data_IF_150017331592
#
_entry.id   IF_150017331592
#
_cell.length_a   1.000
_cell.length_b   1.000
_cell.length_c   1.000
_cell.angle_alpha   90.00
_cell.angle_beta   90.00
_cell.angle_gamma   90.00
#
_symmetry.space_group_name_H-M   'P 1'
#
loop_
_entity.id
_entity.type
_entity.pdbx_description
1 polymer ?
#
# COMPACT_ATOMS: atom_id res chain seq x y z
N UNK A 1 30.42 -25.00 18.51
CA UNK A 1 31.44 -24.62 19.21
C UNK A 1 31.00 -24.45 20.78
N UNK A 2 31.54 -24.23 22.09
CA UNK A 2 30.77 -24.20 22.88
C UNK A 2 31.28 -22.58 23.60
N UNK A 3 29.86 -21.76 24.18
CA UNK A 3 30.50 -20.57 24.69
C UNK A 3 29.54 -20.29 25.71
N UNK A 4 30.18 -20.04 26.99
CA UNK A 4 29.12 -19.51 28.11
C UNK A 4 28.35 -21.08 28.75
N UNK A 5 29.15 -22.08 28.47
CA UNK A 5 28.37 -23.21 28.80
C UNK A 5 27.42 -23.88 27.86
N UNK A 6 26.96 -23.32 26.62
CA UNK A 6 25.28 -23.52 25.93
C UNK A 6 26.45 -24.11 24.54
N UNK A 7 26.71 -25.16 24.63
CA UNK A 7 26.72 -26.59 23.31
C UNK A 7 25.96 -25.96 22.16
N UNK A 8 26.69 -26.49 20.63
CA UNK A 8 26.46 -26.25 19.57
C UNK A 8 25.85 -24.87 19.17
N UNK A 9 26.46 -23.49 19.97
CA UNK A 9 26.61 -22.52 19.48
C UNK A 9 26.80 -21.87 18.29
N UNK A 10 26.42 -21.54 16.84
CA UNK A 10 27.64 -20.82 15.37
C UNK A 10 28.08 -20.09 15.75
N UNK A 11 29.14 -20.27 15.13
CA UNK A 11 29.84 -19.01 14.82
C UNK A 11 29.48 -18.29 14.29
N UNK A 12 30.24 -17.00 14.61
CA UNK A 12 30.22 -15.60 14.65
C UNK A 12 30.20 -15.75 12.87
N UNK A 13 31.21 -15.98 12.48
CA UNK A 13 31.31 -16.24 10.73
C UNK A 13 30.19 -17.11 10.22
N UNK A 14 29.46 -17.85 10.82
CA UNK A 14 28.11 -18.54 10.23
C UNK A 14 27.05 -17.18 10.65
N UNK A 15 26.87 -16.98 11.49
CA UNK A 15 25.91 -16.12 11.89
C UNK A 15 26.16 -14.62 10.92
N UNK A 16 27.42 -14.09 10.54
CA UNK A 16 27.32 -12.92 9.82
C UNK A 16 26.81 -13.46 8.24
N UNK A 17 27.63 -14.92 7.90
CA UNK A 17 26.92 -15.30 6.62
C UNK A 17 25.67 -16.01 6.46
N UNK A 18 24.94 -16.15 7.48
CA UNK A 18 23.17 -16.23 7.63
C UNK A 18 22.80 -14.79 7.59
N UNK A 19 23.13 -13.92 8.11
CA UNK A 19 22.55 -12.48 8.04
C UNK A 19 22.76 -11.80 6.66
N UNK A 20 23.99 -12.11 5.97
CA UNK A 20 24.22 -11.57 4.60
C UNK A 20 23.31 -12.21 4.00
N UNK A 21 22.69 -13.20 3.64
CA UNK A 21 21.99 -14.21 3.09
C UNK A 21 20.69 -14.08 3.09
N UNK A 22 20.25 -13.64 5.00
CA UNK A 22 19.00 -13.08 5.23
C UNK A 22 18.49 -11.69 4.31
N UNK A 23 19.74 -10.61 4.68
CA UNK A 23 19.15 -9.56 4.12
C UNK A 23 19.34 -9.37 2.42
N UNK A 24 20.22 -10.23 1.87
CA UNK A 24 20.07 -10.45 0.55
C UNK A 24 18.97 -10.96 -0.18
N UNK A 25 17.94 -11.88 0.91
CA UNK A 25 16.49 -12.40 0.36
C UNK A 25 15.67 -11.16 0.95
N UNK A 26 15.51 -11.08 1.77
CA UNK A 26 14.51 -9.89 2.61
C UNK A 26 14.96 -8.96 3.64
N UNK A 27 16.16 -8.13 3.18
CA UNK A 27 16.40 -6.96 4.18
C UNK A 27 15.43 -6.42 3.40
N UNK A 28 15.20 -5.07 4.43
CA UNK A 28 14.70 -3.54 3.87
C UNK A 28 15.70 -3.02 3.52
N UNK A 29 15.99 -2.76 2.64
CA UNK A 29 17.05 -1.48 2.01
C UNK A 29 16.65 -0.29 3.08
N UNK A 30 18.05 0.18 3.18
CA UNK A 30 17.83 1.74 3.98
C UNK A 30 18.85 3.07 3.01
N UNK A 31 17.95 3.68 2.58
CA UNK A 31 18.63 4.70 1.01
C UNK A 31 18.75 6.14 1.89
N UNK A 32 20.23 6.47 1.68
CA UNK A 32 20.72 7.56 2.08
C UNK A 32 19.99 8.92 1.32
N UNK A 33 19.66 9.69 1.65
CA UNK A 33 19.08 11.10 1.11
C UNK A 33 20.10 12.33 1.53
N UNK A 34 20.44 12.77 0.52
CA UNK A 34 20.78 14.66 0.87
C UNK A 34 19.57 15.77 0.89
N UNK A 35 19.26 15.99 1.72
CA UNK A 35 18.08 16.83 1.89
C UNK A 35 18.02 18.21 0.98
N UNK A 36 17.50 19.00 0.55
CA UNK A 36 17.43 20.20 -0.24
C UNK A 36 17.89 21.33 0.80
N UNK A 37 18.07 21.14 1.66
CA UNK A 37 18.37 22.23 3.04
C UNK A 37 19.71 21.78 3.30
N UNK A 38 20.64 20.73 3.02
CA UNK A 38 21.64 19.99 2.98
C UNK A 38 21.90 19.35 4.14
N UNK A 39 20.44 18.77 5.11
CA UNK A 39 20.63 18.02 5.89
C UNK A 39 20.66 16.18 5.27
N UNK A 40 21.36 15.39 6.21
CA UNK A 40 21.46 14.11 5.84
C UNK A 40 20.63 13.48 6.42
N UNK A 41 19.73 12.58 5.88
CA UNK A 41 18.68 11.55 6.85
C UNK A 41 18.76 9.87 5.51
N UNK A 42 17.76 8.86 6.50
CA UNK A 42 17.94 7.58 5.97
C UNK A 42 16.19 7.55 5.74
N UNK A 43 15.76 6.33 4.91
CA UNK A 43 14.75 6.42 5.17
C UNK A 43 14.69 4.84 4.32
N UNK A 44 14.24 3.82 5.21
CA UNK A 44 14.19 2.90 4.77
C UNK A 44 12.65 2.12 3.40
N UNK A 45 13.22 1.33 2.91
CA UNK A 45 12.69 0.85 1.39
C UNK A 45 11.05 1.38 1.59
N UNK A 46 10.42 1.81 1.38
CA UNK A 46 8.91 1.07 1.38
C UNK A 46 8.30 -0.01 0.65
N UNK A 47 8.79 -0.08 -0.15
CA UNK A 47 8.45 -0.94 -1.40
C UNK A 47 8.81 -2.51 -0.38
N UNK A 48 9.79 -2.77 -0.03
CA UNK A 48 10.87 -3.73 0.71
C UNK A 48 9.52 -4.12 2.03
N UNK A 49 9.11 -3.36 2.54
CA UNK A 49 8.40 -2.78 3.84
C UNK A 49 7.24 -3.52 3.23
N UNK A 50 6.22 -2.92 2.39
CA UNK A 50 5.29 -3.30 1.91
C UNK A 50 4.94 -4.76 0.92
N UNK A 51 6.19 -5.08 0.69
CA UNK A 51 6.08 -6.80 -0.01
C UNK A 51 6.15 -7.22 1.13
N UNK A 52 7.61 -7.14 2.00
CA UNK A 52 7.27 -8.37 3.32
C UNK A 52 5.67 -8.47 4.45
N UNK A 53 5.14 -6.88 4.15
CA UNK A 53 3.64 -7.05 4.80
C UNK A 53 2.92 -8.03 3.99
N UNK A 54 3.06 -7.94 2.58
CA UNK A 54 1.91 -8.25 1.62
C UNK A 54 2.30 -9.82 1.44
N UNK A 55 3.39 -10.76 1.84
CA UNK A 55 4.28 -12.02 1.87
C UNK A 55 3.97 -12.46 3.29
N UNK A 56 3.18 -11.47 4.52
CA UNK A 56 3.48 -12.32 6.11
C UNK A 56 2.43 -13.00 6.21
N UNK A 57 2.22 -14.46 6.51
CA UNK A 57 1.09 -14.79 6.71
C UNK A 57 0.49 -14.82 7.52
N UNK A 58 0.78 -14.23 8.76
CA UNK A 58 -0.29 -13.66 9.74
C UNK A 58 -0.90 -12.55 9.56
N UNK A 59 -0.48 -11.85 8.50
CA UNK A 59 -1.42 -10.30 8.15
C UNK A 59 -2.00 -10.51 6.89
N UNK A 60 -1.55 -10.99 5.72
CA UNK A 60 -2.17 -10.76 4.17
C UNK A 60 -3.39 -11.66 4.53
N UNK A 61 -3.36 -12.57 5.18
CA UNK A 61 -5.10 -12.83 5.06
C UNK A 61 -6.06 -11.84 5.58
N UNK A 62 -5.84 -10.82 6.44
CA UNK A 62 -6.44 -9.88 6.94
C UNK A 62 -6.38 -8.28 6.26
N UNK A 63 -5.34 -8.47 5.20
CA UNK A 63 -5.73 -7.17 4.45
C UNK A 63 -6.47 -7.05 3.69
N UNK A 64 -7.60 -6.18 3.73
CA UNK A 64 -7.96 -5.65 2.52
C UNK A 64 -7.85 -4.33 1.55
N UNK A 65 -7.72 -5.12 0.76
CA UNK A 65 -7.41 -4.40 -0.65
C UNK A 65 -8.69 -3.49 -1.47
N UNK A 66 -9.64 -4.18 -1.28
CA UNK A 66 -10.87 -3.08 -1.72
C UNK A 66 -11.22 -2.54 -0.74
N UNK A 67 -12.19 -0.97 -1.25
CA UNK A 67 -13.31 -0.34 -0.26
C UNK A 67 -14.21 -1.41 0.28
N UNK A 68 -14.71 -1.13 1.21
CA UNK A 68 -16.43 -2.16 1.68
C UNK A 68 -17.57 -1.38 2.11
N UNK A 69 -18.74 -1.73 1.80
CA UNK A 69 -19.31 -0.59 1.81
C UNK A 69 -20.28 -1.38 2.93
N UNK A 70 -20.06 -1.07 4.49
CA UNK A 70 -20.67 -1.55 5.53
C UNK A 70 -22.16 -0.86 5.33
N UNK A 71 -23.25 -0.75 4.44
CA UNK A 71 -24.33 -0.09 4.78
C UNK A 71 -24.49 0.97 5.46
N UNK A 72 -23.59 1.81 6.02
CA UNK A 72 -23.73 3.31 6.67
C UNK A 72 -22.79 3.07 8.12
N UNK A 73 -22.37 1.71 8.30
CA UNK A 73 -21.19 1.56 9.66
C UNK A 73 -19.33 1.41 9.19
N UNK A 74 -19.05 2.27 10.12
CA UNK A 74 -17.77 2.40 9.84
C UNK A 74 -17.74 1.50 10.72
N UNK A 75 -16.57 -0.07 10.85
CA UNK A 75 -16.19 -0.36 11.54
C UNK A 75 -14.56 -0.16 11.83
N UNK A 76 -13.85 -0.21 10.30
CA UNK A 76 -12.52 -0.64 10.02
C UNK A 76 -12.12 0.91 9.07
N UNK A 77 -10.93 1.19 8.51
CA UNK A 77 -11.13 2.20 7.53
C UNK A 77 -11.16 2.15 5.84
N UNK A 78 -11.32 0.60 5.65
CA UNK A 78 -11.76 0.39 4.46
C UNK A 78 -13.41 0.37 4.13
N UNK A 79 -14.19 0.01 5.33
CA UNK A 79 -15.20 0.62 5.27
C UNK A 79 -15.70 1.73 5.02
N UNK A 80 -14.97 2.99 5.41
CA UNK A 80 -15.12 4.66 5.19
C UNK A 80 -14.95 5.37 4.08
N UNK A 81 -15.73 6.14 4.03
CA UNK A 81 -16.04 6.85 2.77
C UNK A 81 -15.23 7.48 1.90
N UNK A 82 -13.88 7.80 2.50
CA UNK A 82 -12.72 8.38 2.19
C UNK A 82 -12.24 7.64 0.92
N UNK A 83 -12.51 6.09 1.31
CA UNK A 83 -11.64 5.25 0.48
C UNK A 83 -12.93 4.34 -0.39
N UNK A 84 -13.92 4.53 0.06
CA UNK A 84 -15.42 3.86 -1.05
C UNK A 84 -15.37 5.11 -2.11
N UNK A 85 -15.61 6.30 -1.58
CA UNK A 85 -16.15 7.78 -2.57
C UNK A 85 -15.51 8.63 -2.41
N UNK A 86 -14.67 8.74 -1.90
CA UNK A 86 -13.47 10.08 -2.39
C UNK A 86 -12.09 9.89 -2.75
N UNK A 87 -11.34 8.83 -2.85
CA UNK A 87 -10.53 8.34 -3.44
C UNK A 87 -10.69 8.25 -5.12
N UNK A 88 -9.62 8.98 -5.82
CA UNK A 88 -9.79 8.78 -7.67
C UNK A 88 -10.13 7.89 -8.05
N UNK A 89 -10.62 6.60 -8.74
CA UNK A 89 -10.84 5.51 -9.00
C UNK A 89 -9.47 4.99 -9.71
N UNK A 90 -8.96 5.96 -10.45
CA UNK A 90 -7.35 5.27 -11.09
C UNK A 90 -6.09 5.38 -9.89
N UNK A 91 -6.63 5.86 -8.78
CA UNK A 91 -5.93 5.35 -7.48
C UNK A 91 -5.86 4.36 -6.00
N UNK A 92 -7.14 4.03 -6.66
CA UNK A 92 -8.22 2.94 -5.96
C UNK A 92 -7.49 1.64 -6.91
N UNK A 93 -7.71 0.52 -6.39
CA UNK A 93 -7.48 -0.97 -6.73
C UNK A 93 -7.88 -1.26 -8.50
N UNK A 94 -7.08 -1.45 -9.36
CA UNK A 94 -7.60 -1.10 -10.76
C UNK A 94 -8.78 -2.31 -11.41
N UNK A 95 -8.48 -3.44 -10.96
CA UNK A 95 -8.43 -4.62 -11.48
C UNK A 95 -9.15 -5.90 -10.41
N UNK A 96 -9.99 -6.37 -10.85
CA UNK A 96 -10.28 -7.47 -10.23
C UNK A 96 -10.31 -8.66 -11.40
N UNK A 97 -9.73 -9.63 -10.48
CA UNK A 97 -9.35 -11.34 -11.48
C UNK A 97 -10.40 -12.24 -11.04
N UNK A 98 -11.50 -12.62 -11.97
CA UNK A 98 -12.43 -13.34 -11.82
C UNK A 98 -11.93 -14.87 -12.21
N UNK A 99 -12.06 -16.18 -11.80
CA UNK A 99 -12.11 -17.39 -12.32
C UNK A 99 -10.59 -17.68 -12.56
N UNK A 100 -9.39 -16.77 -11.56
CA UNK A 100 -8.06 -17.19 -12.10
C UNK A 100 -7.71 -16.84 -13.64
N UNK A 101 -8.32 -16.35 -14.34
CA UNK A 101 -8.22 -16.20 -16.08
C UNK A 101 -8.48 -15.00 -16.49
N UNK A 102 -9.71 -14.53 -15.80
CA UNK A 102 -10.26 -12.86 -16.22
C UNK A 102 -9.82 -11.86 -15.79
N UNK A 103 -9.37 -10.80 -16.19
CA UNK A 103 -9.01 -9.80 -15.47
C UNK A 103 -9.62 -8.39 -16.18
N UNK A 104 -10.76 -7.54 -15.08
CA UNK A 104 -11.32 -6.96 -15.49
C UNK A 104 -10.78 -5.63 -14.74
N UNK A 105 -10.07 -4.35 -15.06
CA UNK A 105 -10.08 -3.12 -15.26
C UNK A 105 -11.36 -2.39 -15.37
N UNK A 106 -10.83 -1.07 -14.58
CA UNK A 106 -11.41 -0.08 -14.34
C UNK A 106 -11.44 0.72 -15.64
N UNK A 107 -12.01 1.40 -16.37
CA UNK A 107 -12.09 2.41 -17.55
C UNK A 107 -12.27 1.39 -18.53
N UNK A 108 -12.31 0.03 -18.60
CA UNK A 108 -12.24 -0.57 -19.75
C UNK A 108 -14.18 -1.12 -20.12
N UNK A 109 -14.39 -1.56 -21.52
CA UNK A 109 -15.36 -2.06 -21.43
C UNK A 109 -15.74 -3.10 -20.61
N UNK A 110 -16.83 -3.89 -20.14
CA UNK A 110 -16.93 -5.34 -19.98
C UNK A 110 -18.39 -5.97 -20.13
N UNK A 111 -18.31 -6.89 -20.88
CA UNK A 111 -19.29 -7.43 -21.24
C UNK A 111 -20.23 -8.36 -20.23
N UNK A 112 -21.32 -7.95 -19.90
CA UNK A 112 -22.29 -8.70 -18.43
C UNK A 112 -22.63 -9.87 -19.35
N UNK A 113 -23.24 -10.90 -18.44
CA UNK A 113 -23.89 -11.84 -18.52
C UNK A 113 -25.19 -12.25 -19.85
N UNK A 114 -25.99 -10.90 -18.80
CA UNK A 114 -27.22 -10.74 -19.83
C UNK A 114 -26.21 -9.67 -21.37
N UNK A 115 -25.97 -10.06 -21.54
CA UNK A 115 -24.75 -9.22 -22.71
C UNK A 115 -25.38 -7.88 -23.14
N UNK A 116 -25.46 -7.35 -22.08
CA UNK A 116 -25.35 -5.67 -22.01
C UNK A 116 -23.67 -5.42 -21.30
N UNK A 117 -23.16 -4.29 -22.03
CA UNK A 117 -21.79 -3.87 -21.96
C UNK A 117 -21.76 -2.67 -20.67
N UNK A 118 -21.23 -2.77 -20.19
CA UNK A 118 -20.74 -1.53 -19.07
C UNK A 118 -19.45 -0.73 -18.60
N UNK A 119 -18.92 -0.13 -18.40
CA UNK A 119 -17.70 0.63 -17.86
C UNK A 119 -17.38 0.41 -16.22
N UNK A 120 -16.56 -0.58 -15.73
CA UNK A 120 -16.37 0.03 -14.44
C UNK A 120 -15.79 1.34 -14.24
N UNK A 121 -15.75 1.04 -13.18
CA UNK A 121 -15.37 2.86 -12.48
C UNK A 121 -14.71 2.94 -11.54
N UNK A 122 -15.09 1.72 -10.41
CA UNK A 122 -14.64 1.84 -9.30
C UNK A 122 -15.14 0.07 -8.85
N UNK A 123 -14.00 -0.35 -8.13
CA UNK A 123 -14.17 -2.07 -7.40
C UNK A 123 -14.44 -1.75 -5.87
N UNK A 124 -15.13 -2.52 -5.31
CA UNK A 124 -15.47 -2.25 -4.12
C UNK A 124 -16.44 -3.58 -3.56
N UNK A 125 -16.72 -4.04 -1.74
CA UNK A 125 -16.30 -5.19 -1.37
C UNK A 125 -18.28 -5.06 -1.00
N UNK A 126 -18.96 -5.94 -0.84
CA UNK A 126 -20.39 -5.84 -0.04
C UNK A 126 -20.41 -7.32 0.78
N UNK A 127 -19.86 -7.29 2.00
CA UNK A 127 -19.70 -8.89 2.28
C UNK A 127 -18.90 -9.37 1.90
N UNK A 128 -18.95 -11.10 1.21
CA UNK A 128 -18.02 -11.66 0.59
C UNK A 128 -18.04 -11.74 -0.67
N UNK A 129 -18.84 -10.78 -1.43
CA UNK A 129 -19.31 -10.22 -2.83
C UNK A 129 -18.35 -9.02 -3.33
N UNK A 130 -18.36 -9.20 -4.41
CA UNK A 130 -17.06 -8.06 -5.15
C UNK A 130 -18.27 -7.37 -6.22
N UNK A 131 -18.20 -6.08 -6.15
CA UNK A 131 -19.47 -4.96 -6.87
C UNK A 131 -18.77 -4.28 -7.38
N UNK A 132 -18.69 -3.35 -8.72
CA UNK A 132 -18.69 -2.49 -9.19
C UNK A 132 -19.50 -1.00 -9.70
N UNK A 133 -18.91 -0.17 -9.23
CA UNK A 133 -19.90 0.97 -9.58
C UNK A 133 -19.66 1.23 -11.16
N UNK A 134 -20.22 1.13 -11.94
CA UNK A 134 -20.19 0.97 -13.69
C UNK A 134 -21.05 2.29 -14.04
N UNK A 135 -20.61 3.15 -15.11
CA UNK A 135 -21.28 3.74 -16.26
C UNK A 135 -21.96 2.86 -16.78
N UNK A 136 -23.18 2.92 -16.98
CA UNK A 136 -24.17 2.41 -17.96
C UNK A 136 -24.43 3.53 -19.07
N UNK A 137 -24.99 2.56 -20.63
CA UNK A 137 -25.64 3.80 -21.39
C UNK A 137 -26.61 4.34 -20.91
N UNK A 138 -27.13 5.65 -20.91
CA UNK A 138 -28.26 6.09 -20.18
C UNK A 138 -29.56 5.69 -21.36
N UNK A 139 -30.12 4.54 -20.80
CA UNK A 139 -31.10 4.15 -21.19
C UNK A 139 -32.66 5.01 -21.46
N UNK A 140 -32.91 6.02 -20.26
CA UNK A 140 -33.78 7.29 -21.05
C UNK A 140 -33.47 8.11 -21.44
N UNK A 141 -32.07 8.86 -21.33
CA UNK A 141 -32.01 9.66 -22.35
C UNK A 141 -30.40 9.84 -22.81
N UNK A 142 -30.61 9.30 -24.22
CA UNK A 142 -29.47 9.00 -25.08
C UNK A 142 -28.47 10.55 -25.15
N UNK A 143 -28.18 10.75 -24.18
CA UNK A 143 -26.74 11.79 -23.93
C UNK A 143 -26.47 10.86 -23.33
N UNK A 144 -25.16 10.42 -24.38
CA UNK A 144 -23.87 9.78 -24.34
C UNK A 144 -22.81 11.34 -24.05
N UNK A 145 -22.31 11.18 -22.33
CA UNK A 145 -21.57 12.19 -22.27
C UNK A 145 -20.13 11.51 -22.92
N UNK A 146 -19.27 12.16 -23.42
CA UNK A 146 -17.81 11.71 -23.95
C UNK A 146 -17.17 11.09 -22.69
N UNK A 147 -16.57 10.19 -22.99
CA UNK A 147 -15.92 9.63 -21.83
C UNK A 147 -14.62 10.00 -22.60
N UNK A 148 -13.89 10.36 -21.24
CA UNK A 148 -12.55 10.97 -21.35
C UNK A 148 -11.47 10.26 -20.33
N UNK A 149 -11.47 9.22 -19.49
CA UNK A 149 -11.01 8.75 -18.99
C UNK A 149 -9.82 7.80 -19.92
N UNK A 150 -10.00 7.20 -20.30
CA UNK A 150 -9.07 6.23 -21.45
C UNK A 150 -9.97 6.18 -22.86
N UNK A 151 -8.27 6.00 -24.04
CA UNK A 151 -8.44 5.73 -25.29
C UNK A 151 -8.95 4.55 -25.51
N UNK A 152 -10.31 3.99 -26.41
CA UNK A 152 -10.66 3.10 -26.85
C UNK A 152 -9.36 2.19 -27.60
N UNK A 153 -8.78 3.11 -28.27
CA UNK A 153 -7.63 2.71 -28.94
C UNK A 153 -6.39 1.95 -28.48
N UNK A 154 -6.60 1.87 -27.54
CA UNK A 154 -5.03 1.75 -26.53
C UNK A 154 -5.51 0.56 -25.56
N UNK A 155 -4.62 -0.43 -24.76
CA UNK A 155 -4.77 -1.01 -23.73
C UNK A 155 -4.47 0.15 -22.35
N UNK A 156 -5.22 -0.44 -21.61
CA UNK A 156 -5.25 0.34 -20.44
C UNK A 156 -3.76 0.54 -19.90
N UNK A 157 -3.29 1.78 -19.29
CA UNK A 157 -1.78 1.78 -18.71
C UNK A 157 -1.62 0.49 -17.91
N UNK A 158 -2.59 0.36 -17.08
CA UNK A 158 -2.29 -0.18 -15.51
C UNK A 158 -1.96 -1.87 -16.20
N UNK A 159 -2.64 -2.38 -17.34
CA UNK A 159 -2.84 -3.81 -17.93
C UNK A 159 -1.58 -4.19 -18.42
N UNK A 160 -1.26 -3.12 -18.83
CA UNK A 160 0.26 -3.31 -19.71
C UNK A 160 0.99 -2.99 -19.12
N UNK A 161 1.15 -2.64 -17.80
CA UNK A 161 2.38 -2.46 -16.59
C UNK A 161 2.46 -3.87 -15.97
N UNK A 162 1.04 -4.19 -15.98
CA UNK A 162 1.31 -5.50 -15.02
C UNK A 162 1.45 -6.57 -15.37
N UNK A 163 1.72 -6.55 -17.07
CA UNK A 163 2.46 -7.85 -17.73
C UNK A 163 1.42 -9.23 -17.29
N UNK A 164 0.46 -8.94 -16.74
CA UNK A 164 -0.35 -10.04 -15.87
C UNK A 164 0.12 -10.40 -14.52
N UNK A 165 0.34 -9.48 -13.88
CA UNK A 165 0.34 -10.02 -12.08
C UNK A 165 -0.72 -8.99 -12.08
N UNK A 166 -1.68 -9.22 -10.77
CA UNK A 166 -2.65 -8.84 -10.40
C UNK A 166 -2.11 -7.55 -9.82
N UNK A 167 -2.89 -6.12 -10.08
CA UNK A 167 -2.89 -5.01 -9.60
C UNK A 167 -3.55 -4.58 -8.47
N UNK A 168 -3.12 -4.04 -6.83
CA UNK A 168 -3.96 -4.29 -6.32
C UNK A 168 -3.23 -2.48 -5.31
N UNK A 169 -4.41 -2.14 -4.55
CA UNK A 169 -4.02 -0.69 -4.09
C UNK A 169 -3.40 -1.19 -2.74
N UNK A 170 -2.66 -0.63 -2.31
CA UNK A 170 -2.42 -0.39 -0.86
C UNK A 170 -1.84 0.61 0.11
N UNK A 171 -3.24 1.16 0.75
CA UNK A 171 -3.49 2.13 1.28
C UNK A 171 -2.84 2.18 2.51
N UNK A 172 -1.88 3.12 2.59
CA UNK A 172 -1.25 3.58 4.39
C UNK A 172 -1.50 4.93 5.07
N UNK A 173 -1.25 4.69 6.19
CA UNK A 173 -1.60 5.80 7.17
C UNK A 173 0.12 6.50 7.45
N UNK A 174 0.61 7.19 6.32
CA UNK A 174 1.48 7.48 6.44
C UNK A 174 1.25 8.77 7.93
N UNK A 175 2.46 8.71 8.67
CA UNK A 175 2.45 10.20 9.89
C UNK A 175 4.18 10.52 10.24
N UNK A 176 3.91 11.00 11.08
CA UNK A 176 4.91 11.91 11.39
C UNK A 176 4.71 12.22 12.96
N UNK A 177 5.67 11.40 14.16
CA UNK A 177 5.51 11.83 15.13
C UNK A 177 6.59 12.41 15.70
N UNK A 178 6.56 13.14 16.74
CA UNK A 178 7.87 13.09 17.34
C UNK A 178 8.19 12.47 18.55
N UNK A 179 8.75 11.12 18.49
CA UNK A 179 9.78 10.31 19.56
C UNK A 179 10.37 10.73 20.85
N UNK A 180 10.22 11.66 21.11
CA UNK A 180 11.16 11.79 22.15
C UNK A 180 10.66 11.82 23.65
N UNK A 181 11.62 10.55 24.38
CA UNK A 181 11.07 10.10 25.56
C UNK A 181 11.48 11.14 26.51
N UNK A 182 11.55 12.32 26.46
CA UNK A 182 12.06 13.33 27.48
C UNK A 182 10.71 14.01 28.04
N UNK A 183 10.59 13.97 29.30
CA UNK A 183 10.11 14.87 30.05
C UNK A 183 9.78 16.28 29.50
N UNK A 184 11.22 16.99 29.00
CA UNK A 184 10.84 18.25 28.21
C UNK A 184 10.81 18.05 26.79
N UNK A 185 10.08 18.36 25.80
CA UNK A 185 9.82 18.40 24.42
C UNK A 185 10.87 19.65 23.72
N UNK A 186 11.34 20.05 24.66
CA UNK A 186 12.31 21.82 23.96
C UNK A 186 13.50 20.85 23.43
N UNK A 187 14.36 20.34 23.77
CA UNK A 187 15.78 20.20 23.74
C UNK A 187 16.08 18.99 23.03
N UNK A 188 15.40 17.93 22.55
CA UNK A 188 15.88 17.02 21.55
C UNK A 188 14.87 16.03 20.87
N UNK A 189 14.17 17.48 20.09
CA UNK A 189 13.11 16.59 19.02
C UNK A 189 13.50 15.87 18.07
N UNK A 190 12.75 14.68 17.61
CA UNK A 190 13.40 13.17 17.23
C UNK A 190 12.15 13.44 15.96
N UNK A 191 12.17 13.69 14.85
CA UNK A 191 10.77 13.70 13.88
C UNK A 191 10.91 12.04 13.62
N UNK A 192 9.81 11.42 13.66
CA UNK A 192 9.69 9.83 13.01
C UNK A 192 8.70 9.31 12.01
N UNK A 193 9.45 9.60 11.00
CA UNK A 193 7.82 8.70 10.09
C UNK A 193 7.37 7.41 9.98
N UNK A 194 6.39 7.06 10.25
CA UNK A 194 6.15 5.83 10.39
C UNK A 194 4.64 5.33 9.17
N UNK A 195 4.10 4.28 9.06
CA UNK A 195 3.33 3.95 8.39
C UNK A 195 2.56 2.61 8.87
N UNK A 196 1.22 2.51 8.68
CA UNK A 196 0.71 1.41 8.96
C UNK A 196 -0.32 1.37 7.32
N UNK A 197 -1.12 -0.14 7.75
CA UNK A 197 -1.42 -0.88 6.46
C UNK A 197 -3.06 0.08 6.49
N UNK A 198 -3.77 0.15 6.14
CA UNK A 198 -5.11 0.92 6.44
C UNK A 198 -6.15 -0.02 5.69
N UNK A 199 -5.73 -1.01 5.17
CA UNK A 199 -6.75 -2.38 5.01
C UNK A 199 -7.14 -3.47 6.20
N UNK A 200 -6.23 -2.86 7.22
CA UNK A 200 -6.24 -3.30 8.57
C UNK A 200 -7.16 -3.60 9.15
N UNK A 201 -8.05 -4.78 9.71
CA UNK A 201 -8.76 -4.91 10.93
C UNK A 201 -8.29 -3.74 11.84
N UNK A 202 -9.27 -2.94 12.42
CA UNK A 202 -8.40 -1.95 13.84
C UNK A 202 -7.87 -2.84 14.67
N UNK A 203 -8.15 -3.49 15.03
CA UNK A 203 -8.03 -4.47 16.44
C UNK A 203 -6.16 -4.76 16.28
N UNK A 204 -6.01 -5.53 14.61
CA UNK A 204 -4.51 -5.89 14.09
C UNK A 204 -3.58 -4.25 13.59
N UNK A 205 -4.35 -3.39 13.39
CA UNK A 205 -3.52 -1.89 12.58
C UNK A 205 -3.32 -1.20 13.80
N UNK A 206 -3.96 -1.22 15.38
CA UNK A 206 -3.20 -1.03 16.18
C UNK A 206 -2.35 -2.15 17.09
N UNK A 207 -1.58 -2.60 16.82
CA UNK A 207 -0.76 -3.86 17.43
C UNK A 207 1.02 -3.00 16.71
N UNK A 208 1.96 -3.12 17.35
CA UNK A 208 2.87 -2.14 17.42
C UNK A 208 4.11 -3.27 16.33
N UNK A 209 3.47 -4.64 16.16
CA UNK A 209 3.74 -5.13 14.93
C UNK A 209 3.40 -4.88 13.61
N UNK A 210 2.28 -3.84 13.28
CA UNK A 210 2.01 -3.88 11.97
C UNK A 210 2.19 -2.22 11.89
N UNK A 211 2.62 -1.82 12.31
CA UNK A 211 3.18 -0.23 12.89
C UNK A 211 4.95 -0.35 12.08
N UNK A 212 5.09 0.45 11.07
CA UNK A 212 6.75 0.31 10.34
C UNK A 212 7.10 1.49 10.45
N UNK A 213 8.33 1.12 10.27
CA UNK A 213 9.41 2.96 10.75
C UNK A 213 9.93 3.38 9.01
N UNK A 214 10.00 3.99 8.86
CA UNK A 214 10.43 4.80 7.30
C UNK A 214 11.83 5.32 8.01
N UNK A 215 11.46 6.36 8.64
CA UNK A 215 12.83 7.53 8.75
C UNK A 215 12.65 8.43 9.85
N UNK A 216 13.78 8.67 10.96
CA UNK A 216 13.80 9.58 12.04
C UNK A 216 14.99 10.62 11.76
N UNK A 217 14.82 11.71 12.34
CA UNK A 217 16.29 12.74 12.35
C UNK A 217 15.78 13.61 13.21
N UNK A 218 16.89 13.98 13.75
CA UNK A 218 17.11 15.40 14.98
C UNK A 218 17.48 16.02 14.48
N UNK A 219 18.20 16.51 12.98
CA UNK A 219 18.55 17.80 11.80
C UNK A 219 17.64 18.10 11.02
N UNK A 220 16.99 16.66 9.78
CA UNK A 220 16.35 17.67 9.40
C UNK A 220 14.44 17.58 9.47
N UNK A 221 14.57 18.88 9.18
CA UNK A 221 12.41 18.62 9.16
C UNK A 221 11.82 17.91 8.61
N UNK A 222 10.75 17.74 8.85
CA UNK A 222 9.50 16.91 8.79
C UNK A 222 9.37 17.13 6.99
N UNK A 223 9.53 18.00 6.30
CA UNK A 223 9.21 18.10 4.89
C UNK A 223 10.57 17.80 4.27
N UNK A 224 11.65 17.93 4.73
CA UNK A 224 13.27 17.31 3.90
C UNK A 224 12.51 15.60 4.09
N UNK A 225 12.77 15.56 5.24
CA UNK A 225 12.39 14.00 4.66
C UNK A 225 11.27 13.77 4.25
N UNK A 226 10.01 13.90 4.42
CA UNK A 226 8.79 13.69 3.27
C UNK A 226 9.57 13.86 2.14
N UNK A 227 10.24 14.59 1.55
CA UNK A 227 10.62 14.84 0.09
C UNK A 227 11.47 13.07 -0.50
N UNK A 228 12.28 12.42 0.31
CA UNK A 228 12.86 11.41 0.39
C UNK A 228 11.41 10.07 0.11
N UNK A 229 10.65 10.50 1.32
CA UNK A 229 9.62 9.10 0.90
C UNK A 229 9.01 9.71 -0.05
N UNK A 230 8.40 10.54 -0.47
CA UNK A 230 7.81 10.69 -1.72
C UNK A 230 8.51 10.63 -3.17
N UNK A 231 9.56 10.60 -3.08
CA UNK A 231 10.79 10.00 -4.28
C UNK A 231 10.17 8.41 -4.45
N UNK A 232 10.41 7.65 -2.72
CA UNK A 232 10.05 5.89 -3.07
C UNK A 232 8.29 6.10 -3.73
N UNK A 233 7.63 6.84 -3.19
CA UNK A 233 6.43 6.57 -3.67
C UNK A 233 5.76 6.27 -5.16
N UNK A 234 7.12 7.21 -5.66
CA UNK A 234 6.79 7.51 -7.43
C UNK A 234 7.58 6.25 -8.61
N UNK A 235 8.23 5.57 -7.87
CA UNK A 235 8.60 4.04 -7.59
C UNK A 235 8.42 2.52 -7.81
N UNK A 236 6.92 2.94 -6.81
CA UNK A 236 6.14 1.71 -6.48
C UNK A 236 5.00 1.92 -6.63
N UNK A 237 5.23 1.72 -8.06
CA UNK A 237 3.80 1.45 -9.33
C UNK A 237 4.00 0.07 -9.67
#
# INVERSE_FOLDING_TARGET
>A
MKYNGVDNVPTVNTIKSLNAMLHSMCGIETVEYMGKMGHRYFVNSLADLIAQEAANPRISAHLEYLPCDGGGQVGNAAEANKWLREVDPSLATPMIRLRAAQDFYVFEPALLTDRTVCMPIRWFRRGSTRYAHACDEDVEHRRLSTWTRTDATKPNPRRVQASGAEVLAFPIWLYCDDTSGNLSKKWNKHNSFLFTPVGLPRSLGHEEFNVHFLATSNTAPVTEMLDGIVDQVKYVV
#
